data_IF_301580753592
#
_entry.id   IF_301580753592
#
_cell.length_a   1.000
_cell.length_b   1.000
_cell.length_c   1.000
_cell.angle_alpha   90.00
_cell.angle_beta   90.00
_cell.angle_gamma   90.00
#
_symmetry.space_group_name_H-M   'P 1'
#
loop_
_entity.id
_entity.type
_entity.pdbx_description
1 polymer ?
#
# COMPACT_ATOMS: atom_id res chain seq x y z
N UNK A 1 -2.50 -39.66 15.08
CA UNK A 1 -1.95 -38.19 14.28
C UNK A 1 -1.90 -37.22 14.56
N UNK A 2 -1.01 -36.82 14.50
CA UNK A 2 0.03 -35.72 14.82
C UNK A 2 -0.10 -34.72 13.48
N UNK A 3 -1.27 -34.38 13.63
CA UNK A 3 -1.57 -33.18 12.40
C UNK A 3 -1.01 -31.94 12.87
N UNK A 4 -0.01 -30.96 12.58
CA UNK A 4 0.65 -30.15 12.61
C UNK A 4 -0.86 -28.94 12.39
N UNK A 5 -0.88 -28.21 13.47
CA UNK A 5 -1.95 -27.40 13.81
C UNK A 5 -1.44 -25.68 13.12
N UNK A 6 -2.51 -24.68 12.71
CA UNK A 6 -1.33 -23.80 12.40
C UNK A 6 -2.45 -22.16 12.86
N UNK A 7 -2.17 -21.19 13.89
CA UNK A 7 -2.63 -20.48 14.49
C UNK A 7 -2.40 -19.30 14.09
N UNK A 8 -2.73 -18.32 13.46
CA UNK A 8 -2.92 -16.82 12.83
C UNK A 8 -3.77 -15.90 13.63
N UNK A 9 -2.92 -14.82 13.99
CA UNK A 9 -3.23 -14.11 14.92
C UNK A 9 -2.84 -12.53 14.08
N UNK A 10 -4.18 -11.80 13.56
CA UNK A 10 -3.79 -10.37 13.26
C UNK A 10 -3.93 -9.54 14.12
N UNK A 11 -3.09 -8.61 13.61
CA UNK A 11 -3.39 -7.29 14.50
C UNK A 11 -2.81 -7.34 15.69
N UNK A 12 -1.61 -8.44 16.14
CA UNK A 12 -1.11 -8.99 16.87
C UNK A 12 -0.34 -7.73 17.91
N UNK A 13 0.13 -6.76 17.67
CA UNK A 13 0.00 -5.59 18.05
C UNK A 13 -1.06 -4.55 18.87
N UNK A 14 -2.09 -5.11 18.49
CA UNK A 14 -3.53 -4.73 19.84
C UNK A 14 -3.55 -5.50 20.74
N UNK A 15 -2.97 -6.78 20.70
CA UNK A 15 -2.92 -7.43 22.52
C UNK A 15 -2.43 -6.76 23.10
N UNK A 16 -2.68 -6.48 24.38
CA UNK A 16 -2.31 -6.57 25.60
C UNK A 16 -1.41 -7.27 25.87
N UNK A 17 -0.30 -6.39 26.37
CA UNK A 17 0.85 -7.10 26.72
C UNK A 17 0.62 -8.35 28.07
N UNK A 18 0.03 -8.00 29.23
CA UNK A 18 -0.73 -9.24 29.75
C UNK A 18 -1.12 -10.42 28.96
N UNK A 19 -1.91 -10.36 28.15
CA UNK A 19 -2.72 -11.26 26.82
C UNK A 19 -1.44 -11.70 26.15
N UNK A 20 -0.01 -11.07 25.92
CA UNK A 20 0.86 -11.60 24.98
C UNK A 20 1.88 -12.73 26.22
N UNK A 21 2.21 -12.02 27.00
CA UNK A 21 2.55 -12.78 28.38
C UNK A 21 1.70 -14.47 28.66
N UNK A 22 0.44 -14.27 28.41
CA UNK A 22 -0.10 -15.66 28.39
C UNK A 22 0.14 -16.68 27.16
N UNK A 23 0.19 -15.39 26.17
CA UNK A 23 0.26 -16.60 24.48
C UNK A 23 1.91 -16.83 24.82
N UNK A 24 2.24 -16.24 24.99
CA UNK A 24 4.12 -16.60 25.11
C UNK A 24 4.24 -18.10 25.98
N UNK A 25 3.29 -18.26 26.88
CA UNK A 25 3.84 -19.30 27.51
C UNK A 25 3.20 -20.48 27.00
N UNK A 26 1.92 -20.27 25.94
CA UNK A 26 1.10 -21.29 24.93
C UNK A 26 2.01 -21.97 24.14
N UNK A 27 2.71 -20.71 23.02
CA UNK A 27 3.58 -20.88 22.20
C UNK A 27 4.81 -21.65 22.81
N UNK A 28 5.32 -21.32 23.54
CA UNK A 28 6.89 -22.16 24.44
C UNK A 28 5.80 -23.98 24.25
N UNK A 29 4.88 -24.02 24.70
CA UNK A 29 4.69 -25.35 25.44
C UNK A 29 3.79 -26.14 24.22
N UNK A 30 2.99 -25.13 22.90
CA UNK A 30 2.75 -26.11 22.06
C UNK A 30 3.76 -25.86 20.44
N UNK A 31 4.94 -25.84 20.50
CA UNK A 31 5.84 -25.32 19.38
C UNK A 31 6.14 -26.54 18.59
N UNK A 32 5.78 -28.10 19.14
CA UNK A 32 6.09 -29.20 18.89
C UNK A 32 4.95 -29.41 17.73
N UNK A 33 3.85 -29.14 17.94
CA UNK A 33 2.27 -29.49 17.59
C UNK A 33 1.55 -28.10 16.91
N UNK A 34 1.76 -27.01 17.16
CA UNK A 34 1.36 -25.93 16.98
C UNK A 34 2.35 -24.81 16.28
N UNK A 35 2.18 -24.20 14.81
CA UNK A 35 2.51 -23.40 14.45
C UNK A 35 2.16 -22.22 14.07
N UNK A 36 2.61 -20.63 15.02
CA UNK A 36 1.92 -19.30 15.30
C UNK A 36 2.51 -18.64 14.18
N UNK A 37 1.49 -17.82 13.39
CA UNK A 37 2.02 -16.45 12.56
C UNK A 37 1.29 -15.52 13.26
N UNK A 38 2.38 -14.50 13.82
CA UNK A 38 1.18 -13.37 14.21
C UNK A 38 1.87 -11.80 12.94
N UNK A 39 0.57 -11.75 13.02
CA UNK A 39 0.97 -10.41 11.83
C UNK A 39 0.70 -9.26 12.82
N UNK A 40 1.58 -7.90 12.47
CA UNK A 40 1.39 -6.71 13.50
C UNK A 40 1.86 -5.67 12.55
N UNK A 41 1.55 -4.59 12.52
CA UNK A 41 2.34 -3.33 12.09
C UNK A 41 3.09 -2.75 12.45
N UNK A 42 3.48 -2.98 14.21
CA UNK A 42 4.14 -2.17 14.84
C UNK A 42 4.65 -3.36 16.02
N UNK A 43 5.82 -3.50 15.29
CA UNK A 43 6.54 -4.64 15.94
C UNK A 43 7.32 -4.41 17.65
N UNK A 44 7.45 -3.17 17.63
CA UNK A 44 7.72 -2.73 18.67
C UNK A 44 6.66 -2.45 19.98
N UNK A 45 5.38 -3.14 19.42
CA UNK A 45 4.28 -3.00 20.30
C UNK A 45 4.51 -4.93 20.83
N UNK A 46 5.09 -5.87 20.11
CA UNK A 46 5.33 -6.99 20.31
C UNK A 46 6.07 -7.08 21.66
N UNK A 47 5.95 -7.76 22.50
CA UNK A 47 7.03 -8.05 23.61
C UNK A 47 7.92 -8.76 23.07
N UNK A 48 9.18 -8.56 23.73
CA UNK A 48 10.69 -9.33 23.37
C UNK A 48 10.69 -10.78 23.79
N UNK A 49 10.22 -11.10 24.65
CA UNK A 49 9.74 -12.64 24.81
C UNK A 49 8.87 -13.75 23.69
N UNK A 50 8.23 -12.85 23.08
CA UNK A 50 7.31 -13.15 21.26
C UNK A 50 7.97 -13.43 20.87
N UNK A 51 9.12 -12.11 20.08
CA UNK A 51 9.90 -11.92 18.90
C UNK A 51 10.93 -12.60 19.18
N UNK A 52 12.22 -13.02 20.38
CA UNK A 52 12.80 -14.29 20.68
C UNK A 52 12.87 -15.23 19.89
N UNK A 53 10.85 -15.67 19.91
CA UNK A 53 10.77 -17.20 19.42
C UNK A 53 9.83 -17.19 18.34
N UNK A 54 10.05 -16.23 17.30
CA UNK A 54 9.19 -16.19 15.93
C UNK A 54 10.85 -16.18 15.36
N UNK A 55 10.69 -16.66 13.94
CA UNK A 55 11.47 -15.66 12.57
C UNK A 55 10.62 -14.45 12.43
N UNK A 56 11.33 -13.64 12.12
CA UNK A 56 10.96 -11.64 11.77
C UNK A 56 11.17 -11.81 10.56
N UNK A 57 10.04 -12.03 10.18
CA UNK A 57 9.62 -10.98 8.11
C UNK A 57 9.61 -9.69 8.68
N UNK A 58 10.17 -8.76 8.24
CA UNK A 58 9.74 -7.43 8.17
C UNK A 58 9.59 -7.15 6.24
N UNK A 59 8.21 -6.68 6.11
CA UNK A 59 7.60 -5.86 5.12
C UNK A 59 7.90 -4.76 4.84
N UNK A 60 8.76 -4.34 3.93
CA UNK A 60 9.33 -3.33 3.57
C UNK A 60 8.62 -2.69 2.10
N UNK A 61 8.74 -1.39 1.92
CA UNK A 61 8.16 -0.73 0.52
C UNK A 61 9.01 -1.51 -0.40
N UNK A 62 8.31 -1.90 -1.77
CA UNK A 62 8.99 -2.55 -2.86
C UNK A 62 9.73 -1.40 -3.52
N UNK A 63 10.92 -1.79 -4.11
CA UNK A 63 11.32 -0.81 -5.26
C UNK A 63 10.52 -0.76 -6.78
N UNK A 64 10.55 0.18 -6.96
CA UNK A 64 10.15 0.51 -8.60
C UNK A 64 10.25 -0.69 -9.60
N UNK A 65 11.13 -1.33 -9.54
CA UNK A 65 11.60 -2.53 -10.34
C UNK A 65 11.05 -3.53 -10.39
N UNK A 66 10.77 -3.74 -9.21
CA UNK A 66 9.67 -5.35 -9.01
C UNK A 66 8.08 -4.87 -8.53
N UNK A 67 7.93 -3.77 -8.56
CA UNK A 67 6.32 -3.18 -8.67
C UNK A 67 5.78 -3.09 -10.15
N UNK A 68 6.74 -2.45 -10.81
CA UNK A 68 6.34 -2.49 -12.00
C UNK A 68 6.52 -3.91 -12.93
N UNK A 69 7.23 -4.62 -12.81
CA UNK A 69 7.18 -5.97 -12.89
C UNK A 69 6.37 -7.17 -12.65
N UNK A 70 5.90 -6.95 -11.27
CA UNK A 70 4.63 -7.44 -10.68
C UNK A 70 2.95 -6.66 -11.64
N UNK A 71 3.14 -5.71 -12.08
CA UNK A 71 1.98 -4.88 -13.03
C UNK A 71 2.29 -5.78 -14.12
N UNK A 72 2.92 -5.49 -14.53
CA UNK A 72 3.14 -5.96 -16.04
C UNK A 72 2.59 -7.64 -16.40
N UNK A 73 3.08 -8.31 -15.10
CA UNK A 73 2.84 -9.91 -15.07
C UNK A 73 1.22 -10.04 -14.93
N UNK A 74 0.55 -8.90 -13.71
CA UNK A 74 -0.60 -8.95 -13.98
C UNK A 74 -1.54 -8.16 -15.05
N UNK A 75 -1.28 -7.66 -16.19
CA UNK A 75 -1.50 -7.20 -17.39
C UNK A 75 -1.22 -8.09 -18.35
N UNK A 76 -0.50 -8.97 -18.13
CA UNK A 76 -0.37 -9.96 -18.90
C UNK A 76 -1.28 -11.04 -19.09
N UNK A 77 -1.40 -11.37 -17.66
CA UNK A 77 -2.41 -12.56 -17.18
C UNK A 77 -3.91 -12.14 -17.47
N UNK A 78 -3.99 -10.90 -16.83
CA UNK A 78 -5.39 -10.22 -17.40
C UNK A 78 -5.62 -10.28 -18.79
N UNK A 79 -4.78 -10.25 -19.62
CA UNK A 79 -4.94 -9.64 -21.28
C UNK A 79 -5.18 -8.13 -21.20
N UNK A 80 -5.20 -7.26 -20.59
CA UNK A 80 -5.04 -5.76 -20.42
C UNK A 80 -4.80 -5.09 -21.43
N UNK A 81 -5.46 -4.45 -22.05
CA UNK A 81 -4.85 -3.55 -23.74
C UNK A 81 -4.31 -2.16 -22.91
N UNK A 82 -3.03 -2.14 -22.86
CA UNK A 82 -2.18 -0.71 -22.50
C UNK A 82 -1.71 -0.63 -23.66
N UNK A 83 -1.90 0.35 -24.50
CA UNK A 83 -1.05 1.44 -25.25
C UNK A 83 0.21 1.64 -25.03
N UNK A 84 0.93 0.61 -26.10
CA UNK A 84 2.91 0.36 -25.64
C UNK A 84 3.26 2.14 -25.40
N UNK A 85 2.83 2.88 -26.61
CA UNK A 85 3.49 4.21 -26.26
C UNK A 85 3.92 4.79 -25.12
N UNK A 86 2.55 4.18 -24.08
CA UNK A 86 2.31 5.07 -22.97
C UNK A 86 2.55 4.32 -21.53
N UNK A 87 3.08 2.73 -21.93
CA UNK A 87 2.66 1.39 -20.88
C UNK A 87 3.88 2.03 -19.84
N UNK A 88 4.90 2.53 -19.91
CA UNK A 88 6.16 2.46 -19.37
C UNK A 88 5.77 3.68 -17.98
N UNK A 89 5.22 5.09 -19.09
CA UNK A 89 4.87 5.94 -18.44
C UNK A 89 3.70 5.53 -17.18
N UNK A 90 2.60 4.89 -17.88
CA UNK A 90 1.91 4.10 -16.68
C UNK A 90 1.99 3.20 -16.22
N UNK A 91 2.64 2.70 -15.78
CA UNK A 91 3.66 2.05 -14.88
C UNK A 91 4.24 2.44 -13.88
N UNK A 92 5.08 3.81 -13.92
CA UNK A 92 5.48 4.30 -13.19
C UNK A 92 4.87 5.15 -12.77
N UNK A 93 3.65 5.82 -13.33
CA UNK A 93 2.58 6.72 -12.72
C UNK A 93 2.08 5.64 -11.70
N UNK A 94 1.87 4.52 -11.55
CA UNK A 94 1.10 3.83 -10.10
C UNK A 94 2.34 3.16 -9.48
N UNK A 95 3.26 3.20 -9.64
CA UNK A 95 4.72 3.04 -8.67
C UNK A 95 4.64 4.66 -7.96
N UNK A 96 4.56 5.24 -8.61
CA UNK A 96 4.42 7.29 -7.86
C UNK A 96 3.68 7.27 -6.79
N UNK A 97 2.14 6.82 -7.76
CA UNK A 97 0.85 6.66 -6.38
C UNK A 97 1.38 6.05 -5.54
N UNK A 98 1.92 4.35 -5.30
CA UNK A 98 1.92 3.48 -4.75
C UNK A 98 2.77 3.74 -3.71
N UNK A 99 4.02 4.75 -4.05
CA UNK A 99 4.97 5.12 -3.29
C UNK A 99 5.57 3.52 -2.47
N UNK A 100 5.63 2.60 -3.10
CA UNK A 100 6.42 1.48 -2.98
C UNK A 100 5.68 0.28 -2.47
N UNK A 101 4.08 0.75 -1.84
CA UNK A 101 3.01 -0.20 -1.67
C UNK A 101 2.33 -1.08 -2.97
N UNK A 102 2.65 -2.44 -2.41
CA UNK A 102 2.06 -3.32 -3.91
C UNK A 102 0.99 -3.04 -3.79
N UNK A 103 -0.11 -3.44 -2.88
CA UNK A 103 -1.44 -3.11 -2.89
C UNK A 103 -2.27 -2.47 -3.19
N UNK A 104 -1.45 -1.19 -2.80
CA UNK A 104 -1.90 0.09 -3.96
C UNK A 104 -1.90 0.39 -4.95
N UNK A 105 -0.77 -0.12 -5.52
CA UNK A 105 -0.28 -0.36 -6.97
C UNK A 105 -1.87 -1.36 -7.64
N UNK A 106 -1.59 -2.12 -6.77
CA UNK A 106 -2.32 -3.68 -8.09
C UNK A 106 -4.53 -2.54 -7.99
N UNK A 107 -4.28 -2.14 -6.55
CA UNK A 107 -5.39 -1.66 -6.38
C UNK A 107 -5.92 -0.10 -7.75
N UNK A 108 -4.41 0.54 -7.94
CA UNK A 108 -5.10 1.83 -8.71
C UNK A 108 -4.86 1.37 -10.17
N UNK A 109 -4.08 -0.20 -10.32
CA UNK A 109 -4.47 -0.59 -11.72
C UNK A 109 -5.64 -0.92 -11.77
N UNK A 110 -6.21 -1.90 -11.42
CA UNK A 110 -7.62 -2.45 -10.75
C UNK A 110 -8.82 -0.70 -11.14
N UNK A 111 -8.72 -0.05 -10.40
CA UNK A 111 -9.14 1.23 -10.75
C UNK A 111 -9.51 1.72 -12.20
N UNK A 112 -7.79 2.24 -12.46
CA UNK A 112 -7.88 2.56 -14.20
C UNK A 112 -8.26 1.25 -15.00
N UNK A 113 -8.76 0.41 -14.76
CA UNK A 113 -9.44 -0.92 -15.72
C UNK A 113 -10.57 -0.81 -15.12
N UNK A 114 -11.44 -0.73 -14.21
CA UNK A 114 -12.73 -0.23 -14.47
C UNK A 114 -13.43 0.65 -14.49
N UNK A 115 -12.76 2.02 -14.67
CA UNK A 115 -13.19 3.35 -15.19
C UNK A 115 -12.57 3.29 -16.49
N UNK A 116 -12.46 2.41 -17.46
CA UNK A 116 -12.07 2.18 -18.83
C UNK A 116 -11.30 3.37 -19.19
N UNK A 117 -10.10 3.79 -18.40
CA UNK A 117 -8.80 4.63 -18.63
C UNK A 117 -8.14 4.30 -19.70
N UNK A 118 -7.84 2.96 -19.65
CA UNK A 118 -7.18 2.36 -20.95
C UNK A 118 -7.23 2.62 -22.05
N UNK A 119 -8.09 3.16 -22.63
CA UNK A 119 -8.12 3.68 -24.03
C UNK A 119 -7.25 4.32 -24.31
N UNK A 120 -7.34 5.68 -23.25
CA UNK A 120 -6.93 6.79 -23.97
C UNK A 120 -5.38 6.91 -23.39
N UNK A 121 -5.64 5.86 -22.26
CA UNK A 121 -4.76 6.19 -21.31
C UNK A 121 -3.77 8.14 -20.36
N UNK A 122 -5.18 8.83 -20.27
CA UNK A 122 -4.43 9.91 -19.53
C UNK A 122 -3.94 9.89 -18.13
N UNK A 123 -1.99 10.18 -18.14
CA UNK A 123 -2.36 9.86 -16.23
C UNK A 123 -2.95 10.77 -15.46
N UNK A 124 -3.25 11.95 -15.91
CA UNK A 124 -3.99 13.04 -15.41
C UNK A 124 -5.18 12.26 -14.49
N UNK A 125 -5.61 11.89 -15.31
CA UNK A 125 -7.31 11.12 -14.46
C UNK A 125 -7.12 10.33 -13.60
N UNK A 126 -5.61 8.98 -14.21
CA UNK A 126 -5.23 8.15 -13.34
C UNK A 126 -4.54 8.51 -12.09
N UNK A 127 -3.99 9.88 -11.73
CA UNK A 127 -3.40 10.59 -10.31
C UNK A 127 -4.87 11.00 -9.41
N UNK A 128 -5.58 11.37 -10.66
CA UNK A 128 -6.81 12.08 -9.45
C UNK A 128 -8.07 10.87 -9.31
N UNK A 129 -8.21 9.72 -9.62
CA UNK A 129 -8.68 8.81 -9.15
C UNK A 129 -8.05 8.21 -8.11
N UNK A 130 -7.10 8.61 -7.66
CA UNK A 130 -5.87 7.91 -6.64
C UNK A 130 -5.88 8.89 -5.85
N UNK A 131 -6.35 10.15 -5.67
CA UNK A 131 -6.53 11.22 -4.75
C UNK A 131 -5.21 12.53 -4.71
N UNK A 132 -4.84 12.18 -5.87
CA UNK A 132 -3.71 13.13 -6.37
C UNK A 132 -4.46 14.35 -6.73
N UNK A 133 -3.35 15.36 -6.94
CA UNK A 133 -3.94 16.53 -6.82
C UNK A 133 -3.19 16.50 -8.54
N UNK A 134 -4.03 17.10 -10.10
CA UNK A 134 -3.62 17.18 -10.86
C UNK A 134 -2.45 18.64 -11.05
N UNK A 135 -1.39 18.18 -12.12
CA UNK A 135 -0.20 19.30 -12.08
C UNK A 135 -0.78 20.51 -12.29
N UNK A 136 -1.77 20.95 -12.82
CA UNK A 136 -2.47 22.23 -13.22
C UNK A 136 -3.00 23.07 -12.38
N UNK A 137 -4.22 22.22 -11.16
CA UNK A 137 -4.25 22.83 -9.75
C UNK A 137 -2.95 22.99 -9.36
N UNK A 138 -1.81 22.41 -9.61
CA UNK A 138 -0.50 22.09 -7.98
C UNK A 138 -0.10 23.84 -9.07
N UNK A 139 0.14 23.91 -9.92
CA UNK A 139 0.81 25.33 -10.67
C UNK A 139 -0.09 26.20 -10.38
N UNK A 140 -1.63 26.00 -10.17
CA UNK A 140 -2.12 27.27 -9.87
C UNK A 140 -1.90 27.36 -8.80
N UNK A 141 -2.06 26.91 -7.75
CA UNK A 141 -1.47 26.95 -6.39
C UNK A 141 -0.41 28.15 -5.76
N UNK A 142 0.84 27.10 -6.38
CA UNK A 142 1.91 27.65 -6.74
C UNK A 142 2.23 29.49 -7.09
N UNK A 143 1.44 29.16 -8.27
CA UNK A 143 1.24 30.94 -8.62
C UNK A 143 1.15 31.80 -7.81
N UNK A 144 -0.42 31.59 -7.01
CA UNK A 144 -1.35 32.17 -6.46
C UNK A 144 -0.50 32.67 -4.88
N UNK A 145 0.15 31.54 -4.22
CA UNK A 145 0.74 31.88 -2.95
C UNK A 145 2.19 32.43 -3.56
N UNK A 146 2.69 32.92 -4.89
CA UNK A 146 3.87 33.35 -5.33
C UNK A 146 3.44 35.14 -5.43
N UNK A 147 2.05 35.30 -5.61
CA UNK A 147 1.55 36.15 -6.03
C UNK A 147 1.00 36.90 -4.52
N UNK A 148 1.14 36.39 -3.51
CA UNK A 148 0.92 36.58 -1.92
C UNK A 148 -0.93 36.55 -1.89
N UNK A 149 -1.67 35.77 -3.27
CA UNK A 149 -3.42 36.14 -2.68
C UNK A 149 -3.58 35.12 -1.95
N UNK A 150 -3.57 35.30 -0.83
CA UNK A 150 -4.03 34.17 0.68
C UNK A 150 -5.39 33.80 0.48
N UNK A 151 -6.30 34.50 0.29
CA UNK A 151 -7.77 34.66 -0.01
C UNK A 151 -7.74 32.93 -1.27
N UNK A 152 -7.59 33.36 -2.47
CA UNK A 152 -7.45 32.59 -3.48
C UNK A 152 -6.65 31.15 -3.37
N UNK A 153 -5.21 31.16 -2.02
CA UNK A 153 -4.86 30.31 -2.27
C UNK A 153 -5.70 28.90 -1.10
N UNK A 154 -5.92 29.97 -0.23
CA UNK A 154 -6.91 29.18 0.82
C UNK A 154 -8.41 28.54 0.00
N UNK A 155 -8.61 29.23 -0.83
CA UNK A 155 -10.00 28.34 -1.47
C UNK A 155 -9.79 27.26 -2.51
N UNK A 156 -8.69 27.01 -3.10
CA UNK A 156 -7.90 26.29 -4.08
C UNK A 156 -7.17 25.43 -2.78
N UNK A 157 -6.86 25.43 -1.51
CA UNK A 157 -6.75 24.07 -0.37
C UNK A 157 -7.79 23.57 -0.08
N UNK A 158 -9.08 24.56 -0.08
CA UNK A 158 -10.27 23.81 0.88
C UNK A 158 -11.03 22.71 -0.58
N UNK A 159 -10.55 23.27 -1.98
CA UNK A 159 -11.07 22.06 -3.02
C UNK A 159 -10.28 21.21 -2.33
N UNK A 160 -9.08 21.31 -3.00
CA UNK A 160 -7.91 20.30 -2.69
C UNK A 160 -8.06 19.37 -0.88
N UNK A 161 -8.34 19.87 -0.08
CA UNK A 161 -8.65 19.37 0.99
C UNK A 161 -10.32 18.10 0.97
N UNK A 162 -11.20 18.43 0.20
CA UNK A 162 -12.26 17.58 0.24
C UNK A 162 -12.73 16.86 -1.16
N UNK A 163 -10.97 16.27 -1.63
CA UNK A 163 -10.98 15.25 -2.48
C UNK A 163 -10.61 14.49 -2.05
#
# INVERSE_FOLDING_TARGET
DDTLKVVILDEADNIPNQVQQALRRIIEKTSSSVKFILICNYINRIIDPIISRCAVFRFAKLPKEKIIERLKYISKQEKLQIPQTQANKFYEALFFISGGDLRKAINTLQMSVALELLDNLDLNEVLKISGFMDDSTLKKLIKTLQSKNFEEARRIFITIENL
#
